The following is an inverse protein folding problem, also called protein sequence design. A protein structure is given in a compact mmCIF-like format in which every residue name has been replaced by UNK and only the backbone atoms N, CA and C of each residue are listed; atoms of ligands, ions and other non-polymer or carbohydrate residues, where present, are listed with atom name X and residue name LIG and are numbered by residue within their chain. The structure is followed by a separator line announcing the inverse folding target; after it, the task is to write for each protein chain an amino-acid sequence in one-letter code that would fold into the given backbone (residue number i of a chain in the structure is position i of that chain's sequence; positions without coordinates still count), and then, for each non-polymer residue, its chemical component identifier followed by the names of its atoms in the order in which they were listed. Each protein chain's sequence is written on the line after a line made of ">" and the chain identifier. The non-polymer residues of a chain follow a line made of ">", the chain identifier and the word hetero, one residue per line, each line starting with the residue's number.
data_IF_650891260180
#
_entry.id   IF_650891260180
#
_cell.length_a   1.000
_cell.length_b   1.000
_cell.length_c   1.000
_cell.angle_alpha   90.00
_cell.angle_beta   90.00
_cell.angle_gamma   90.00
#
_symmetry.space_group_name_H-M   'P 1'
#
loop_
_entity.id
_entity.type
_entity.pdbx_description
1 polymer ?
#
# COMPACT_ATOMS: atom_id res chain seq x y z
N UNK A 1 -39.86 46.64 -13.68
CA UNK A 1 -39.98 45.68 -12.85
C UNK A 1 -38.31 44.28 -13.15
N UNK A 2 -37.92 44.04 -12.28
CA UNK A 2 -36.51 43.27 -12.09
C UNK A 2 -35.22 43.87 -13.03
N UNK A 3 -34.42 44.02 -12.29
CA UNK A 3 -33.05 44.00 -10.84
C UNK A 3 -32.61 42.96 -10.51
N UNK A 4 -31.66 42.71 -10.49
CA UNK A 4 -30.68 41.53 -9.70
C UNK A 4 -29.63 40.31 -10.10
N UNK A 5 -29.15 40.19 -10.10
CA UNK A 5 -27.97 39.00 -9.86
C UNK A 5 -27.39 39.18 -10.98
N UNK A 6 -25.66 38.74 -11.02
CA UNK A 6 -24.52 38.87 -10.56
C UNK A 6 -23.43 39.80 -10.76
N UNK A 7 -23.07 40.78 -9.76
CA UNK A 7 -21.20 41.22 -9.62
C UNK A 7 -20.81 40.02 -9.36
N UNK A 8 -20.19 39.54 -10.48
CA UNK A 8 -19.04 38.63 -10.17
C UNK A 8 -17.56 39.53 -9.99
N UNK A 9 -17.12 39.31 -8.74
CA UNK A 9 -15.88 39.93 -7.83
C UNK A 9 -14.69 40.30 -8.86
N UNK A 10 -14.62 41.70 -9.23
CA UNK A 10 -12.77 41.52 -9.58
C UNK A 10 -12.25 41.03 -8.16
N UNK A 11 -11.63 39.90 -8.36
CA UNK A 11 -10.22 40.14 -6.73
C UNK A 11 -8.88 41.10 -7.15
N UNK A 12 -8.90 41.78 -6.64
CA UNK A 12 -8.03 42.57 -7.13
C UNK A 12 -6.56 41.70 -6.47
N UNK A 13 -5.84 41.64 -6.94
CA UNK A 13 -4.36 40.74 -6.24
C UNK A 13 -3.53 42.22 -6.17
N UNK A 14 -3.96 42.60 -4.58
CA UNK A 14 -2.85 43.68 -3.83
C UNK A 14 -1.65 43.52 -4.48
N UNK A 15 -0.96 44.23 -5.17
CA UNK A 15 0.22 44.31 -5.28
C UNK A 15 0.59 45.34 -4.10
N UNK A 16 1.28 44.21 -2.90
CA UNK A 16 2.12 44.67 -1.88
C UNK A 16 3.39 45.33 -2.46
N UNK A 17 3.58 46.05 -2.86
CA UNK A 17 5.07 46.60 -3.53
C UNK A 17 5.99 46.43 -1.83
N UNK A 18 6.22 45.86 -1.29
CA UNK A 18 6.79 45.92 -0.10
C UNK A 18 8.22 46.65 -0.17
N UNK A 19 8.72 47.98 -0.65
CA UNK A 19 10.10 48.25 -0.55
C UNK A 19 10.68 47.75 0.44
N UNK A 20 11.84 46.64 0.44
CA UNK A 20 12.22 46.42 1.43
C UNK A 20 13.65 47.44 1.50
N UNK A 21 14.25 47.75 2.53
CA UNK A 21 15.20 49.15 2.94
C UNK A 21 16.40 48.02 2.88
N UNK A 22 17.37 48.01 2.33
CA UNK A 22 18.97 48.13 1.65
C UNK A 22 19.43 47.52 3.06
N UNK A 23 19.69 46.40 3.16
CA UNK A 23 20.51 45.79 3.87
C UNK A 23 22.02 45.75 3.56
N UNK A 24 22.71 46.52 4.09
CA UNK A 24 24.22 46.79 4.57
C UNK A 24 24.82 44.66 4.23
N UNK A 25 25.61 44.44 3.66
CA UNK A 25 26.26 42.97 4.12
C UNK A 25 27.08 43.41 5.01
N UNK A 26 27.58 42.53 5.76
CA UNK A 26 28.77 42.25 6.43
C UNK A 26 29.91 41.08 5.87
N UNK A 27 31.51 42.02 6.14
CA UNK A 27 32.19 40.75 5.50
C UNK A 27 32.39 39.39 5.20
N UNK A 28 32.57 39.17 4.45
CA UNK A 28 32.77 37.28 4.16
C UNK A 28 34.21 36.85 4.98
N UNK A 29 34.48 36.12 6.23
CA UNK A 29 35.43 35.62 6.57
C UNK A 29 35.93 34.39 5.40
N UNK A 30 36.89 34.50 4.87
CA UNK A 30 37.77 33.99 4.25
C UNK A 30 38.33 32.23 5.14
N UNK A 31 37.33 31.42 4.07
CA UNK A 31 37.60 29.60 4.52
C UNK A 31 38.83 29.63 3.64
N UNK A 32 40.21 29.41 4.75
CA UNK A 32 41.55 29.35 4.64
C UNK A 32 41.63 27.24 4.74
N UNK A 33 41.46 26.80 3.76
CA UNK A 33 41.39 25.02 3.30
C UNK A 33 43.20 24.75 3.71
N UNK A 34 43.55 24.78 4.97
CA UNK A 34 44.82 24.14 5.60
C UNK A 34 44.97 23.11 6.63
N UNK A 35 44.92 21.91 6.17
CA UNK A 35 45.99 20.64 6.72
C UNK A 35 45.04 20.68 8.02
N UNK A 36 44.32 19.39 8.20
CA UNK A 36 44.47 18.41 9.71
C UNK A 36 44.42 17.27 8.69
N UNK A 37 45.35 16.30 8.21
CA UNK A 37 46.05 14.92 8.48
C UNK A 37 46.22 14.14 9.81
N UNK A 38 45.67 13.78 10.72
CA UNK A 38 45.80 13.08 11.44
C UNK A 38 45.25 11.36 11.51
N UNK A 39 46.61 10.62 11.62
CA UNK A 39 46.21 9.49 11.60
C UNK A 39 45.50 8.63 12.73
N UNK A 40 44.79 7.60 12.70
CA UNK A 40 45.00 6.86 13.86
C UNK A 40 44.77 5.05 13.38
N UNK A 41 45.73 4.55 13.29
CA UNK A 41 46.16 3.36 12.92
C UNK A 41 45.44 2.35 14.52
N UNK A 42 44.74 1.06 14.49
CA UNK A 42 43.72 1.11 15.44
C UNK A 42 43.13 -0.42 15.33
N UNK A 43 43.90 -1.48 15.23
CA UNK A 43 43.67 -2.70 15.19
C UNK A 43 42.42 -2.97 15.95
N UNK A 44 40.84 -3.65 15.41
CA UNK A 44 40.57 -4.84 16.32
C UNK A 44 39.83 -5.89 15.73
N UNK A 45 39.90 -7.03 16.59
CA UNK A 45 40.13 -8.27 15.16
C UNK A 45 38.46 -8.83 15.50
N UNK A 46 38.06 -9.34 14.38
CA UNK A 46 36.69 -9.79 14.52
C UNK A 46 36.55 -11.58 15.21
N UNK A 47 35.43 -11.21 16.38
CA UNK A 47 35.71 -12.01 17.17
C UNK A 47 34.38 -13.50 16.64
N UNK A 48 34.55 -14.24 16.57
CA UNK A 48 33.46 -15.44 16.08
C UNK A 48 32.02 -15.25 16.92
N UNK A 49 31.10 -15.23 16.34
CA UNK A 49 29.74 -16.43 16.83
C UNK A 49 29.27 -17.12 16.14
N UNK A 50 29.60 -18.30 16.12
CA UNK A 50 29.05 -19.74 15.54
C UNK A 50 28.76 -20.67 17.01
N UNK A 51 27.77 -20.99 16.80
CA UNK A 51 27.30 -22.34 17.94
C UNK A 51 25.51 -22.22 17.72
N UNK A 52 24.99 -22.77 17.25
CA UNK A 52 23.83 -23.36 17.57
C UNK A 52 23.51 -24.44 17.01
N UNK A 53 23.64 -25.71 17.64
CA UNK A 53 23.20 -27.15 17.59
C UNK A 53 22.84 -27.73 18.80
N UNK A 54 21.82 -28.12 18.92
CA UNK A 54 21.63 -29.02 20.09
C UNK A 54 20.31 -29.86 19.91
N UNK A 55 20.83 -30.97 19.21
CA UNK A 55 19.70 -32.53 19.25
C UNK A 55 19.40 -33.02 20.68
N UNK A 56 17.75 -33.61 20.49
CA UNK A 56 18.15 -34.48 21.68
C UNK A 56 16.77 -35.42 20.76
N UNK A 57 16.60 -36.66 20.37
CA UNK A 57 15.88 -37.79 20.71
C UNK A 57 15.40 -38.37 21.88
N UNK A 58 14.05 -39.16 22.28
CA UNK A 58 13.67 -40.10 22.32
C UNK A 58 12.65 -40.64 22.30
N UNK A 59 12.12 -41.97 22.32
CA UNK A 59 10.96 -43.02 21.39
C UNK A 59 10.80 -43.93 23.02
N UNK A 60 9.87 -44.23 22.42
CA UNK A 60 8.49 -45.36 22.96
C UNK A 60 7.69 -45.23 23.98
N UNK A 61 7.13 -46.43 24.15
CA UNK A 61 6.36 -47.22 23.71
C UNK A 61 4.73 -47.68 23.60
N UNK A 62 4.58 -48.78 23.36
CA UNK A 62 3.57 -49.53 23.22
C UNK A 62 2.35 -50.24 24.06
N UNK A 63 0.90 -50.40 24.21
CA UNK A 63 0.56 -51.82 24.71
C UNK A 63 -0.54 -51.99 23.88
N UNK A 64 -1.06 -53.53 24.24
CA UNK A 64 -1.95 -54.65 23.45
C UNK A 64 -3.00 -55.09 24.10
N UNK A 65 -4.15 -55.74 22.73
CA UNK A 65 -4.78 -56.36 23.42
C UNK A 65 -6.64 -56.43 22.48
N UNK A 66 -7.23 -57.06 22.05
CA UNK A 66 -7.09 -58.57 21.75
C UNK A 66 -8.79 -59.31 21.81
N UNK A 67 -9.12 -60.09 21.12
CA UNK A 67 -9.66 -61.27 21.21
C UNK A 67 -11.71 -60.63 20.87
N UNK A 68 -12.58 -61.25 20.94
CA UNK A 68 -12.62 -62.38 20.30
C UNK A 68 -14.44 -62.75 19.31
N UNK A 69 -14.46 -63.48 18.42
CA UNK A 69 -15.66 -63.65 18.11
C UNK A 69 -16.95 -64.78 18.95
N UNK A 70 -18.11 -64.51 18.37
CA UNK A 70 -18.90 -65.93 17.75
C UNK A 70 -20.20 -65.44 17.60
N UNK A 71 -20.63 -65.98 16.34
CA UNK A 71 -22.46 -66.16 15.67
C UNK A 71 -23.17 -67.41 16.02
N UNK A 72 -24.27 -67.59 15.78
CA UNK A 72 -24.60 -69.05 15.43
C UNK A 72 -26.43 -68.19 14.81
N UNK A 73 -26.53 -68.98 13.97
CA UNK A 73 -28.20 -68.69 13.22
C UNK A 73 -28.82 -70.09 14.19
N UNK A 74 -30.27 -70.04 13.97
CA UNK A 74 -31.28 -71.09 14.16
C UNK A 74 -32.70 -71.00 13.74
N UNK A 75 -32.97 -71.33 12.80
CA UNK A 75 -34.24 -71.31 11.91
C UNK A 75 -35.57 -71.55 12.58
N UNK A 76 -36.42 -71.03 12.11
CA UNK A 76 -37.72 -71.25 11.70
C UNK A 76 -39.03 -72.70 12.50
N UNK A 77 -39.90 -72.12 13.18
CA UNK A 77 -40.91 -73.07 13.24
C UNK A 77 -42.50 -72.08 13.06
N UNK A 78 -43.59 -72.67 12.51
CA UNK A 78 -44.53 -72.00 12.45
C UNK A 78 -45.75 -72.67 13.37
N UNK A 79 -46.19 -72.22 14.04
CA UNK A 79 -47.53 -72.61 15.16
C UNK A 79 -48.47 -71.75 15.08
N UNK A 80 -49.91 -71.63 14.32
CA UNK A 80 -50.81 -71.19 14.35
C UNK A 80 -51.25 -70.56 15.43
N UNK A 81 -51.49 -69.72 15.88
CA UNK A 81 -52.53 -69.41 17.06
C UNK A 81 -52.73 -68.42 17.79
N UNK A 82 -54.26 -68.02 17.04
CA UNK A 82 -54.61 -66.35 17.75
C UNK A 82 -54.44 -65.09 17.74
N UNK A 83 -53.35 -64.92 18.02
CA UNK A 83 -52.57 -63.86 18.16
C UNK A 83 -51.99 -62.72 16.70
N UNK A 84 -52.64 -63.95 16.10
CA UNK A 84 -52.23 -62.88 14.56
C UNK A 84 -53.46 -62.08 14.41
N UNK A 85 -54.38 -62.22 15.08
CA UNK A 85 -55.27 -61.11 14.67
C UNK A 85 -55.20 -60.18 15.69
N UNK A 86 -54.79 -59.50 16.27
CA UNK A 86 -53.74 -58.42 17.24
C UNK A 86 -53.29 -57.95 16.57
N UNK A 87 -51.88 -58.27 16.04
CA UNK A 87 -51.12 -58.10 15.37
C UNK A 87 -51.05 -57.59 14.32
N UNK A 88 -52.14 -58.21 13.40
CA UNK A 88 -52.99 -57.59 12.31
C UNK A 88 -53.26 -56.42 12.18
N UNK A 89 -54.43 -56.22 13.21
CA UNK A 89 -54.86 -54.92 13.26
C UNK A 89 -53.59 -53.76 13.51
N UNK A 90 -52.62 -54.01 14.61
CA UNK A 90 -51.68 -52.75 14.90
C UNK A 90 -50.57 -52.84 13.74
N UNK A 91 -50.50 -53.95 12.63
CA UNK A 91 -49.71 -53.75 11.08
C UNK A 91 -50.70 -52.97 10.38
N UNK A 92 -52.18 -52.59 10.11
CA UNK A 92 -52.68 -52.07 9.41
C UNK A 92 -52.32 -50.42 10.40
N UNK A 93 -52.69 -50.26 11.41
CA UNK A 93 -52.52 -49.05 11.98
C UNK A 93 -51.01 -48.15 11.46
N UNK A 94 -50.20 -49.22 11.78
CA UNK A 94 -48.28 -49.37 11.76
C UNK A 94 -48.14 -48.46 9.77
N UNK A 95 -48.67 -49.47 9.52
CA UNK A 95 -48.81 -49.23 7.50
C UNK A 95 -49.33 -47.57 7.45
N UNK A 96 -50.96 -47.73 8.10
CA UNK A 96 -51.51 -45.95 7.96
C UNK A 96 -50.84 -45.02 7.97
N UNK A 97 -50.12 -45.25 9.57
CA UNK A 97 -49.54 -43.82 9.99
C UNK A 97 -47.98 -43.92 9.44
N UNK A 98 -47.50 -44.84 8.75
CA UNK A 98 -46.33 -44.89 7.53
C UNK A 98 -46.69 -44.40 6.73
N UNK A 99 -47.79 -44.38 6.13
CA UNK A 99 -48.54 -44.00 4.64
C UNK A 99 -48.95 -42.47 4.71
N UNK A 100 -49.33 -41.92 6.20
CA UNK A 100 -49.77 -40.70 6.26
C UNK A 100 -48.26 -39.87 6.37
N UNK A 101 -46.90 -40.50 6.67
CA UNK A 101 -45.70 -39.74 6.50
C UNK A 101 -45.11 -39.32 5.00
N UNK A 102 -45.79 -40.20 4.16
CA UNK A 102 -45.01 -39.95 2.99
C UNK A 102 -46.13 -38.57 2.41
N UNK A 103 -46.95 -38.42 2.67
CA UNK A 103 -47.75 -36.84 2.11
C UNK A 103 -47.27 -35.73 2.63
N UNK A 104 -46.23 -35.60 3.60
CA UNK A 104 -45.56 -34.31 3.57
C UNK A 104 -44.02 -34.19 2.88
N UNK A 105 -43.90 -33.96 1.63
CA UNK A 105 -42.66 -33.91 0.68
C UNK A 105 -42.65 -32.25 0.95
N UNK A 106 -42.09 -32.00 1.38
CA UNK A 106 -42.36 -29.92 0.97
C UNK A 106 -41.11 -30.11 -0.06
N UNK A 107 -41.09 -28.90 -1.09
CA UNK A 107 -41.07 -28.89 -2.27
C UNK A 107 -39.45 -28.18 -1.88
N UNK A 108 -38.50 -28.83 -2.18
CA UNK A 108 -37.22 -28.61 -2.24
C UNK A 108 -36.66 -28.09 -2.97
N UNK A 109 -36.65 -26.60 -3.02
CA UNK A 109 -36.37 -25.82 -4.59
C UNK A 109 -35.00 -26.43 -4.62
N UNK A 110 -34.54 -27.40 -5.19
CA UNK A 110 -33.12 -27.79 -5.96
C UNK A 110 -33.04 -26.16 -6.79
N UNK A 111 -32.01 -25.31 -5.64
CA UNK A 111 -31.54 -23.99 -5.87
C UNK A 111 -30.20 -24.52 -6.89
N UNK A 112 -30.39 -24.46 -8.57
CA UNK A 112 -29.28 -24.53 -9.26
C UNK A 112 -27.80 -24.79 -8.45
N UNK A 113 -26.94 -25.55 -8.34
CA UNK A 113 -25.38 -25.84 -7.38
C UNK A 113 -25.04 -24.84 -6.79
N UNK A 114 -24.05 -25.05 -5.84
CA UNK A 114 -23.53 -24.14 -5.44
C UNK A 114 -22.41 -23.19 -5.84
N UNK A 115 -21.84 -23.64 -7.12
CA UNK A 115 -20.93 -23.21 -8.15
C UNK A 115 -21.30 -23.00 -9.60
N UNK A 116 -20.51 -21.40 -9.96
CA UNK A 116 -20.81 -21.45 -11.08
C UNK A 116 -20.22 -22.54 -12.15
N UNK A 117 -20.59 -22.50 -13.67
CA UNK A 117 -20.23 -23.36 -14.26
C UNK A 117 -18.76 -23.79 -14.85
N UNK A 118 -18.38 -24.82 -14.84
CA UNK A 118 -17.06 -25.06 -14.72
C UNK A 118 -16.00 -24.96 -13.43
N UNK A 119 -17.26 -25.19 -12.36
CA UNK A 119 -16.62 -25.36 -10.73
C UNK A 119 -17.21 -26.37 -10.11
N UNK A 120 -17.27 -27.03 -9.16
CA UNK A 120 -17.75 -28.20 -8.63
C UNK A 120 -17.59 -27.48 -6.67
N UNK A 121 -18.53 -28.06 -6.06
CA UNK A 121 -18.45 -27.95 -4.52
C UNK A 121 -17.06 -28.86 -3.81
N UNK A 122 -16.54 -28.05 -3.18
CA UNK A 122 -15.47 -28.55 -2.51
C UNK A 122 -15.42 -27.79 -0.81
N UNK A 123 -15.79 -29.29 0.04
CA UNK A 123 -16.27 -28.83 1.23
C UNK A 123 -16.42 -29.93 2.42
N UNK A 124 -16.60 -29.99 3.78
CA UNK A 124 -16.89 -30.69 4.82
C UNK A 124 -17.71 -29.79 5.93
N UNK A 125 -18.59 -30.56 6.36
CA UNK A 125 -18.85 -29.86 7.67
C UNK A 125 -18.45 -28.36 8.22
N UNK A 126 -18.81 -26.93 7.88
CA UNK A 126 -19.26 -26.07 7.85
C UNK A 126 -18.30 -25.34 7.15
N UNK A 127 -17.57 -25.43 5.75
CA UNK A 127 -17.09 -24.49 5.07
C UNK A 127 -17.07 -25.13 3.35
N UNK A 128 -17.56 -24.12 3.02
CA UNK A 128 -18.22 -24.74 1.62
C UNK A 128 -17.21 -23.58 0.47
N UNK A 129 -16.68 -24.33 -0.82
CA UNK A 129 -15.82 -23.76 -1.47
C UNK A 129 -16.29 -24.13 -2.87
N UNK A 130 -15.41 -23.62 -3.60
CA UNK A 130 -15.68 -23.72 -5.46
C UNK A 130 -14.30 -24.47 -6.07
N UNK A 131 -14.00 -25.60 -6.68
CA UNK A 131 -12.93 -26.00 -7.51
C UNK A 131 -13.30 -25.62 -9.11
N UNK A 132 -12.25 -25.51 -9.59
CA UNK A 132 -12.30 -25.83 -11.19
C UNK A 132 -12.59 -27.35 -11.45
N UNK A 133 -13.21 -27.49 -12.66
CA UNK A 133 -13.58 -29.10 -12.89
C UNK A 133 -11.96 -29.37 -13.80
N UNK A 134 -11.67 -29.94 -13.74
CA UNK A 134 -10.57 -30.50 -14.82
C UNK A 134 -11.08 -30.68 -16.00
N UNK A 135 -10.34 -30.31 -16.63
CA UNK A 135 -11.03 -30.08 -18.31
C UNK A 135 -12.17 -28.95 -18.92
N UNK A 136 -12.56 -28.51 -17.83
CA UNK A 136 -13.67 -27.28 -18.44
C UNK A 136 -12.50 -26.06 -18.74
N UNK A 137 -12.00 -25.57 -19.97
CA UNK A 137 -11.17 -25.00 -20.40
C UNK A 137 -11.76 -23.42 -19.05
N UNK A 138 -10.66 -22.93 -18.88
CA UNK A 138 -10.43 -21.96 -18.03
C UNK A 138 -10.44 -20.75 -19.00
N UNK A 139 -11.32 -19.98 -18.41
CA UNK A 139 -12.09 -19.30 -18.99
C UNK A 139 -11.66 -17.99 -17.72
N UNK A 140 -10.45 -17.54 -18.17
CA UNK A 140 -9.75 -17.08 -17.21
C UNK A 140 -10.51 -15.08 -18.38
N UNK A 141 -11.28 -15.00 -17.75
CA UNK A 141 -12.13 -13.16 -17.62
C UNK A 141 -10.13 -12.63 -18.14
N UNK A 142 -10.47 -11.60 -18.96
CA UNK A 142 -9.56 -11.22 -19.88
C UNK A 142 -8.98 -10.36 -18.32
N UNK A 143 -7.75 -10.54 -18.01
CA UNK A 143 -7.28 -9.97 -16.77
C UNK A 143 -7.28 -8.26 -17.26
N UNK A 144 -7.88 -7.57 -16.36
CA UNK A 144 -7.90 -5.85 -16.62
C UNK A 144 -6.22 -5.37 -17.01
N UNK A 145 -6.51 -4.22 -17.85
CA UNK A 145 -5.05 -4.12 -18.42
C UNK A 145 -4.04 -3.35 -17.51
N UNK A 146 -2.78 -3.39 -17.09
CA UNK A 146 -2.13 -3.28 -16.14
C UNK A 146 -2.13 -1.73 -15.96
N UNK A 147 -2.23 -0.86 -15.06
CA UNK A 147 -1.93 0.42 -14.71
C UNK A 147 -0.89 0.98 -15.11
N UNK A 148 -1.07 1.92 -15.85
CA UNK A 148 0.21 2.78 -16.77
C UNK A 148 -0.05 4.15 -15.40
N UNK A 149 1.36 4.07 -15.90
CA UNK A 149 2.04 5.55 -14.75
C UNK A 149 3.14 6.87 -15.89
N UNK A 150 2.39 7.75 -15.36
CA UNK A 150 3.39 8.42 -16.51
C UNK A 150 3.83 9.76 -15.37
N UNK A 151 5.53 10.13 -15.74
CA UNK A 151 6.48 10.64 -14.64
C UNK A 151 6.31 12.25 -14.72
N UNK A 152 5.99 12.78 -13.81
CA UNK A 152 5.75 14.04 -13.45
C UNK A 152 7.40 14.60 -13.13
N UNK A 153 7.15 15.63 -13.55
CA UNK A 153 8.76 16.62 -13.43
C UNK A 153 8.29 17.67 -12.59
N UNK A 154 9.36 18.16 -11.96
CA UNK A 154 9.68 19.30 -10.92
C UNK A 154 10.67 19.99 -11.09
N UNK A 155 11.00 21.04 -10.97
CA UNK A 155 12.18 21.71 -10.88
C UNK A 155 11.88 23.03 -10.28
N UNK A 156 13.33 23.89 -9.45
CA UNK A 156 13.56 24.71 -8.91
C UNK A 156 14.79 25.22 -9.13
N UNK A 157 14.51 26.69 -9.82
CA UNK A 157 15.38 27.29 -9.81
C UNK A 157 16.56 29.14 -8.79
N UNK A 158 16.79 29.12 -8.85
CA UNK A 158 17.04 30.48 -7.75
C UNK A 158 18.34 31.23 -8.26
N UNK A 159 18.38 32.68 -7.99
CA UNK A 159 19.38 33.35 -7.81
C UNK A 159 19.66 33.85 -6.41
N UNK A 160 20.51 33.56 -5.90
CA UNK A 160 20.59 33.71 -4.49
C UNK A 160 21.23 35.25 -4.37
N UNK A 161 21.98 36.08 -5.24
CA UNK A 161 22.28 36.96 -4.47
C UNK A 161 21.10 38.30 -5.15
N UNK A 162 20.24 37.97 -5.04
CA UNK A 162 18.67 38.61 -5.97
C UNK A 162 17.32 37.59 -4.72
N UNK A 163 17.79 36.96 -4.00
CA UNK A 163 16.77 36.36 -3.30
C UNK A 163 15.52 35.38 -4.48
N UNK A 164 15.98 35.33 -5.74
CA UNK A 164 14.73 35.02 -6.59
C UNK A 164 14.27 33.88 -6.19
N UNK A 165 13.45 33.11 -6.27
CA UNK A 165 12.94 31.98 -6.44
C UNK A 165 12.06 31.36 -7.31
N UNK A 166 12.42 30.61 -8.41
CA UNK A 166 11.67 29.88 -9.43
C UNK A 166 11.37 29.07 -9.40
N UNK A 167 10.19 28.41 -9.58
CA UNK A 167 9.35 26.57 -9.55
C UNK A 167 8.64 26.29 -10.45
N UNK A 168 9.07 24.85 -10.47
CA UNK A 168 7.89 24.21 -11.24
C UNK A 168 7.66 22.84 -10.70
N UNK A 169 6.17 22.53 -11.04
CA UNK A 169 5.92 21.39 -10.77
C UNK A 169 4.93 20.11 -11.72
N UNK A 170 3.90 19.06 -11.45
CA UNK A 170 4.02 18.48 -12.56
C UNK A 170 3.77 18.68 -13.81
N UNK A 171 5.09 18.96 -14.23
CA UNK A 171 5.54 18.80 -15.60
C UNK A 171 5.57 17.78 -16.60
N UNK A 172 5.26 17.62 -17.79
CA UNK A 172 5.48 16.26 -18.56
C UNK A 172 7.07 15.75 -19.07
N UNK A 173 7.56 16.80 -18.68
CA UNK A 173 9.37 16.45 -18.79
C UNK A 173 10.23 17.30 -18.51
N UNK A 174 11.41 17.27 -17.80
CA UNK A 174 12.39 17.66 -17.51
C UNK A 174 12.79 18.81 -18.03
N UNK A 175 12.73 19.34 -19.36
CA UNK A 175 12.90 20.27 -20.10
C UNK A 175 12.22 21.26 -19.70
N UNK A 176 10.91 21.01 -20.02
CA UNK A 176 9.43 21.56 -19.88
C UNK A 176 9.77 22.13 -18.16
N UNK A 177 9.88 21.89 -17.10
CA UNK A 177 9.89 22.09 -15.81
C UNK A 177 11.35 22.94 -15.45
N UNK A 178 12.03 22.51 -16.19
CA UNK A 178 13.68 23.77 -15.85
C UNK A 178 13.67 25.05 -17.15
N UNK A 179 12.54 24.60 -18.07
CA UNK A 179 12.17 26.29 -18.54
C UNK A 179 11.67 27.18 -17.71
N UNK A 180 10.43 26.46 -17.07
CA UNK A 180 9.10 27.08 -16.48
C UNK A 180 9.87 27.68 -15.23
N UNK A 181 10.59 26.60 -13.79
CA UNK A 181 11.54 27.20 -13.01
C UNK A 181 12.18 28.70 -13.51
N UNK A 182 12.67 28.75 -14.58
CA UNK A 182 13.85 30.00 -14.92
C UNK A 182 13.10 30.53 -15.24
N UNK A 183 12.10 30.83 -16.18
CA UNK A 183 11.11 31.90 -16.09
C UNK A 183 10.56 32.34 -15.29
N UNK A 184 10.08 31.50 -14.08
CA UNK A 184 9.74 31.88 -12.94
C UNK A 184 10.44 32.68 -12.26
N UNK A 185 11.63 31.94 -12.20
CA UNK A 185 13.05 33.09 -11.26
C UNK A 185 12.98 34.64 -11.82
N UNK A 186 13.36 34.61 -13.11
CA UNK A 186 13.43 35.41 -13.73
C UNK A 186 12.20 36.69 -13.21
N UNK A 187 11.12 35.80 -13.67
CA UNK A 187 9.75 37.12 -13.13
C UNK A 187 9.76 37.09 -12.14
N UNK A 188 10.42 36.98 -11.25
CA UNK A 188 10.47 37.18 -9.68
C UNK A 188 11.48 37.97 -9.54
N UNK A 189 12.34 38.78 -10.23
CA UNK A 189 13.70 39.67 -9.90
C UNK A 189 14.86 38.75 -10.13
N UNK A 190 15.31 37.57 -10.89
CA UNK A 190 16.11 37.11 -10.77
C UNK A 190 16.77 37.61 -12.12
N UNK A 191 18.47 37.72 -11.89
CA UNK A 191 19.32 38.27 -13.32
C UNK A 191 19.79 36.77 -13.58
N UNK A 192 20.56 36.30 -12.79
CA UNK A 192 21.42 35.26 -13.29
C UNK A 192 21.02 33.67 -12.27
N UNK A 193 19.59 33.26 -12.65
CA UNK A 193 18.72 32.31 -12.20
C UNK A 193 19.35 31.05 -12.84
N UNK A 194 19.75 30.08 -12.03
CA UNK A 194 20.06 28.86 -12.34
C UNK A 194 19.13 27.47 -11.91
N UNK A 195 19.14 26.56 -12.23
CA UNK A 195 18.56 25.32 -11.88
C UNK A 195 19.14 24.75 -10.69
N UNK A 196 18.70 24.24 -9.57
CA UNK A 196 19.26 24.37 -8.66
C UNK A 196 19.09 22.44 -8.50
N UNK A 197 17.73 22.02 -8.80
CA UNK A 197 17.52 21.00 -9.00
C UNK A 197 16.08 20.62 -10.25
N UNK A 198 16.26 19.21 -10.81
CA UNK A 198 15.08 18.87 -11.61
C UNK A 198 14.98 17.66 -11.12
N UNK A 199 14.24 17.41 -10.52
CA UNK A 199 13.04 16.11 -10.25
C UNK A 199 11.75 15.44 -10.54
N UNK A 200 11.59 14.38 -10.22
CA UNK A 200 10.80 13.39 -10.93
C UNK A 200 9.89 12.14 -10.06
N UNK A 201 8.97 11.79 -9.39
CA UNK A 201 7.96 11.07 -9.07
C UNK A 201 9.06 11.04 -7.52
N UNK A 202 8.98 12.41 -7.07
CA UNK A 202 9.57 12.81 -6.29
C UNK A 202 9.27 14.37 -5.12
N UNK A 203 9.64 14.39 -4.19
CA UNK A 203 8.78 16.04 -3.57
C UNK A 203 10.51 16.81 -3.24
N UNK A 204 10.89 17.98 -3.89
CA UNK A 204 11.80 18.84 -3.14
C UNK A 204 11.50 19.74 -2.49
N UNK A 205 12.42 19.81 -1.23
CA UNK A 205 12.71 21.18 -0.33
C UNK A 205 13.61 22.07 -0.33
N UNK A 206 13.24 23.23 -0.40
CA UNK A 206 13.89 24.41 -0.27
C UNK A 206 13.99 25.07 0.93
N UNK A 207 15.38 24.81 1.71
CA UNK A 207 15.77 25.50 3.05
C UNK A 207 16.68 26.34 3.59
N UNK A 208 16.09 27.06 4.13
CA UNK A 208 16.63 28.88 4.26
C UNK A 208 17.56 28.93 5.78
N UNK A 209 18.85 29.39 5.56
CA UNK A 209 19.07 30.05 7.45
C UNK A 209 19.63 31.40 7.21
N UNK A 210 19.87 31.90 8.27
CA UNK A 210 20.87 33.16 8.19
C UNK A 210 21.96 32.94 7.44
N UNK A 211 21.88 33.85 6.39
CA UNK A 211 23.19 34.50 4.89
C UNK A 211 23.14 32.76 4.04
N UNK A 212 22.23 32.09 4.03
CA UNK A 212 22.20 31.01 3.08
C UNK A 212 21.32 30.17 2.80
N UNK A 213 20.68 29.20 1.88
CA UNK A 213 20.09 28.28 1.46
C UNK A 213 20.54 27.04 1.24
N UNK A 214 20.14 26.01 0.82
CA UNK A 214 19.86 24.82 0.14
C UNK A 214 18.59 23.98 -0.53
N UNK A 215 18.97 23.27 -1.61
CA UNK A 215 17.75 22.62 -2.25
C UNK A 215 18.21 21.67 -2.21
N UNK A 216 17.42 20.53 -1.93
CA UNK A 216 17.20 18.99 -1.90
C UNK A 216 15.61 18.25 -2.77
N UNK A 217 16.52 16.76 -2.55
CA UNK A 217 14.74 16.41 -2.92
C UNK A 217 15.09 15.03 -2.75
N UNK A 218 14.02 14.27 -2.07
CA UNK A 218 13.70 13.13 -1.67
C UNK A 218 12.55 12.20 -2.29
N UNK A 219 12.26 11.27 -1.80
CA UNK A 219 10.68 10.37 -2.23
C UNK A 219 9.59 11.03 -1.55
N UNK A 220 9.97 12.25 -0.26
CA UNK A 220 8.83 12.14 0.85
C UNK A 220 9.11 13.84 0.79
N UNK A 221 8.54 14.83 1.17
CA UNK A 221 8.21 16.28 1.76
C UNK A 221 9.26 15.73 3.25
N UNK A 222 9.01 15.19 4.02
CA UNK A 222 9.70 15.04 5.36
C UNK A 222 10.99 14.33 5.42
N UNK A 223 11.28 13.81 4.22
CA UNK A 223 12.73 13.36 4.11
C UNK A 223 13.53 14.55 3.64
N UNK A 224 12.70 14.95 2.20
CA UNK A 224 13.54 16.23 1.79
C UNK A 224 14.01 17.38 2.67
N UNK A 225 13.39 17.49 3.12
CA UNK A 225 12.99 18.63 4.60
C UNK A 225 14.14 18.44 5.57
N UNK A 226 13.99 17.15 6.01
CA UNK A 226 14.71 16.77 6.99
C UNK A 226 16.07 16.65 6.85
N UNK A 227 16.83 16.22 5.63
CA UNK A 227 17.92 16.39 4.89
C UNK A 227 18.07 17.86 4.51
N UNK A 228 17.43 18.82 4.10
CA UNK A 228 17.66 19.84 3.77
C UNK A 228 17.82 21.17 5.11
N UNK A 229 17.77 20.41 6.29
CA UNK A 229 17.92 20.88 7.52
C UNK A 229 19.01 20.34 8.06
N UNK A 230 19.29 18.96 8.02
CA UNK A 230 20.36 18.86 8.46
C UNK A 230 21.82 19.29 7.47
N UNK A 231 21.87 19.66 6.65
CA UNK A 231 22.46 20.41 5.35
C UNK A 231 22.76 21.46 5.97
N UNK A 232 21.82 22.55 6.07
CA UNK A 232 21.81 23.52 6.83
C UNK A 232 22.48 24.20 8.01
N UNK A 233 22.14 23.10 9.43
CA UNK A 233 22.67 22.70 10.41
C UNK A 233 24.11 22.73 10.54
N UNK A 234 24.54 21.65 9.50
CA UNK A 234 25.78 20.90 9.19
C UNK A 234 26.97 21.72 8.73
N UNK A 235 26.07 23.16 7.68
CA UNK A 235 26.52 23.81 7.14
C UNK A 235 27.23 25.44 8.07
N UNK A 236 26.80 25.23 9.46
CA UNK A 236 26.55 26.41 10.49
C UNK A 236 25.89 27.61 10.73
N UNK A 237 24.80 27.25 9.29
CA UNK A 237 23.46 28.47 9.39
C UNK A 237 22.68 28.18 10.60
N UNK A 238 22.64 29.58 10.89
CA UNK A 238 21.08 29.83 12.26
C UNK A 238 19.75 29.82 11.50
N UNK A 239 18.48 30.00 12.40
CA UNK A 239 17.50 29.92 11.86
C UNK A 239 16.83 29.33 10.57
N UNK A 240 17.44 28.22 10.17
CA UNK A 240 17.19 27.22 9.50
C UNK A 240 15.93 26.83 9.32
N UNK A 241 14.95 26.72 8.57
CA UNK A 241 13.59 26.58 8.57
C UNK A 241 13.09 25.90 6.54
N UNK A 242 12.10 25.38 6.56
CA UNK A 242 11.88 25.15 4.96
C UNK A 242 10.83 26.06 4.66
N UNK A 243 11.58 26.37 3.37
CA UNK A 243 11.28 27.24 2.93
C UNK A 243 10.02 27.44 1.93
N UNK A 244 10.55 26.62 0.95
CA UNK A 244 9.46 26.02 -0.43
C UNK A 244 9.47 24.37 0.15
N UNK A 245 8.35 23.66 -0.16
CA UNK A 245 8.44 22.58 -0.22
C UNK A 245 7.08 22.04 -1.74
N UNK A 246 7.35 21.45 -2.35
CA UNK A 246 6.54 20.52 -3.25
C UNK A 246 6.82 19.42 -3.75
N UNK A 247 5.52 18.78 -4.55
CA UNK A 247 6.25 17.59 -4.84
C UNK A 247 5.68 16.97 -6.82
N UNK A 248 6.02 15.68 -7.21
CA UNK A 248 5.74 16.00 -8.62
C UNK A 248 5.98 14.54 -8.58
N UNK A 249 4.29 14.10 -8.69
CA UNK A 249 4.54 12.71 -8.09
C UNK A 249 3.87 12.02 -9.55
N UNK A 250 4.02 10.52 -9.53
CA UNK A 250 3.46 9.81 -10.83
C UNK A 250 1.99 9.93 -10.63
N UNK A 251 1.38 9.85 -12.22
CA UNK A 251 0.22 10.23 -13.01
C UNK A 251 -0.07 8.69 -13.26
N UNK A 252 -1.32 8.09 -12.63
CA UNK A 252 -1.85 7.46 -13.22
C UNK A 252 -2.87 7.39 -14.80
N UNK A 253 -2.44 6.82 -15.41
CA UNK A 253 -2.88 7.63 -16.93
C UNK A 253 -4.01 6.10 -17.93
N UNK A 254 -3.80 5.24 -17.36
CA UNK A 254 -4.84 4.07 -17.35
C UNK A 254 -5.14 2.77 -16.75
#
# INVERSE_FOLDING_TARGET
>A
MDRLIRLAAKVPLANSVFERPARRRPPRPFFNVTRLTLAIAGVIPFSSFAQNANENERQHPQRRGGSKQTGTTKTHSLASNRRDLIVLENLLRSLLVMGAGLLWTGEVHAEGGSCPSGYYPVGGQGTMGCAPLPGSGNQQAPLPPAPQWERRWGAIATDGPNDALGVATDKRSKREASQIAMQDCKSKGGVSCKIDVAYDNQCAAVVVGDGGYNVGNAATVDIAVASGMKTCRDGGLTNCHAYYTACSLPVRIR
#
